data_IF_044598763777
#
_entry.id   IF_044598763777
#
_cell.length_a   1.000
_cell.length_b   1.000
_cell.length_c   1.000
_cell.angle_alpha   90.00
_cell.angle_beta   90.00
_cell.angle_gamma   90.00
#
_symmetry.space_group_name_H-M   'P 1'
#
loop_
_entity.id
_entity.type
_entity.pdbx_description
1 polymer ?
#
# COMPACT_ATOMS: atom_id res chain seq x y z
N UNK A 1 16.37 -1.26 -21.47
CA UNK A 1 16.89 -2.39 -20.29
C UNK A 1 15.88 -3.79 -20.68
N UNK A 2 16.74 -4.90 -20.56
CA UNK A 2 16.43 -6.08 -20.72
C UNK A 2 15.48 -6.45 -19.26
N UNK A 3 14.68 -7.54 -19.06
CA UNK A 3 13.51 -7.85 -18.20
C UNK A 3 14.76 -8.32 -17.03
N UNK A 4 15.46 -8.81 -17.63
CA UNK A 4 17.02 -9.37 -15.91
C UNK A 4 17.30 -8.23 -15.09
N UNK A 5 17.51 -7.48 -15.86
CA UNK A 5 17.79 -6.18 -15.24
C UNK A 5 17.09 -5.00 -14.53
N UNK A 6 15.62 -5.06 -15.13
CA UNK A 6 14.73 -4.86 -14.51
C UNK A 6 14.44 -5.33 -13.05
N UNK A 7 14.20 -6.66 -13.18
CA UNK A 7 14.53 -7.32 -11.77
C UNK A 7 15.21 -7.16 -10.45
N UNK A 8 16.86 -7.32 -11.33
CA UNK A 8 18.15 -6.89 -10.25
C UNK A 8 17.54 -5.28 -9.64
N UNK A 9 16.86 -4.62 -10.23
CA UNK A 9 17.07 -2.85 -10.03
C UNK A 9 15.74 -2.82 -9.12
N UNK A 10 14.71 -3.50 -9.14
CA UNK A 10 13.56 -3.59 -8.29
C UNK A 10 13.87 -4.28 -7.36
N UNK A 11 15.11 -5.24 -7.14
CA UNK A 11 14.89 -6.08 -6.18
C UNK A 11 15.87 -5.26 -5.19
N UNK A 12 17.25 -4.01 -5.96
CA UNK A 12 18.09 -3.55 -5.01
C UNK A 12 17.40 -2.01 -4.84
N UNK A 13 16.53 -1.66 -5.46
CA UNK A 13 15.88 -0.47 -4.63
C UNK A 13 14.87 -1.19 -3.21
N UNK A 14 13.86 -1.99 -3.59
CA UNK A 14 13.51 -2.41 -2.45
C UNK A 14 14.14 -3.20 -1.10
N UNK A 15 15.24 -3.46 -1.55
CA UNK A 15 16.27 -4.02 -0.19
C UNK A 15 16.63 -2.62 -0.07
N UNK A 16 17.16 -1.93 -0.65
CA UNK A 16 17.56 -0.35 0.19
C UNK A 16 16.45 0.05 0.63
N UNK A 17 15.01 0.15 0.68
CA UNK A 17 14.10 0.73 1.17
C UNK A 17 13.94 0.43 2.61
N UNK A 18 14.28 -0.94 2.62
CA UNK A 18 13.79 -1.83 3.87
C UNK A 18 15.54 -2.26 4.87
N UNK A 19 16.67 -1.93 4.12
CA UNK A 19 17.93 -1.94 4.92
C UNK A 19 17.96 -0.92 5.25
N UNK A 20 17.68 0.94 5.13
CA UNK A 20 17.61 1.75 5.40
C UNK A 20 17.10 2.20 6.73
N UNK A 21 16.09 1.54 6.95
CA UNK A 21 14.89 1.85 8.00
C UNK A 21 15.18 1.31 9.18
N UNK A 22 15.57 -0.17 8.05
CA UNK A 22 16.15 -1.19 9.84
C UNK A 22 17.10 -1.02 10.01
N UNK A 23 18.38 -0.55 9.74
CA UNK A 23 19.57 0.63 9.73
C UNK A 23 19.06 1.24 11.22
N UNK A 24 18.28 2.21 10.87
CA UNK A 24 17.92 3.54 11.96
C UNK A 24 17.00 3.22 12.82
N UNK A 25 16.12 2.23 12.75
CA UNK A 25 15.41 1.83 13.72
C UNK A 25 16.25 0.89 14.94
N UNK A 26 17.20 -0.12 14.02
CA UNK A 26 18.82 -0.93 14.99
C UNK A 26 19.19 0.17 15.75
N UNK A 27 19.76 1.60 15.10
CA UNK A 27 20.55 2.34 15.68
C UNK A 27 19.87 3.23 16.77
N UNK A 28 18.76 3.36 16.99
CA UNK A 28 18.20 4.05 18.03
C UNK A 28 18.07 3.14 18.74
N UNK A 29 17.46 1.92 18.73
CA UNK A 29 17.71 0.96 20.04
C UNK A 29 18.87 0.90 20.31
N UNK A 30 20.14 0.35 20.12
CA UNK A 30 21.56 0.37 20.51
C UNK A 30 21.81 1.74 20.88
N UNK A 31 21.34 3.28 20.52
CA UNK A 31 21.90 4.64 21.34
C UNK A 31 20.89 4.28 22.70
N UNK A 32 19.78 3.83 22.83
CA UNK A 32 18.86 3.58 24.27
C UNK A 32 19.68 2.43 25.29
N UNK A 33 20.19 1.58 24.51
CA UNK A 33 20.96 0.42 24.93
C UNK A 33 22.04 0.81 26.08
N UNK A 34 22.91 1.50 25.13
CA UNK A 34 24.11 1.97 25.53
C UNK A 34 24.21 3.29 26.69
N UNK A 35 23.08 3.80 26.61
CA UNK A 35 22.65 5.26 27.64
C UNK A 35 21.79 4.58 28.20
N UNK A 36 20.91 3.77 28.77
CA UNK A 36 20.22 3.17 29.99
C UNK A 36 20.75 3.68 31.10
N UNK A 37 20.13 4.37 31.72
CA UNK A 37 20.05 5.01 33.07
C UNK A 37 19.18 4.25 34.00
N UNK A 38 18.30 3.28 33.73
CA UNK A 38 17.96 2.10 34.86
C UNK A 38 16.73 2.95 35.06
N UNK A 39 16.21 4.40 34.44
CA UNK A 39 14.77 5.33 34.74
C UNK A 39 13.66 4.44 33.95
N UNK A 40 12.91 4.23 34.55
CA UNK A 40 11.93 3.48 33.67
C UNK A 40 11.09 4.64 33.17
N UNK A 41 10.74 5.40 34.06
CA UNK A 41 9.76 6.70 33.61
C UNK A 41 10.82 7.30 32.03
N UNK A 42 11.81 7.49 32.33
CA UNK A 42 12.48 8.01 30.95
C UNK A 42 12.46 6.81 30.20
N UNK A 43 12.82 5.44 30.10
CA UNK A 43 12.71 4.41 29.93
C UNK A 43 11.24 4.38 28.57
N UNK A 44 9.97 4.35 28.79
CA UNK A 44 9.06 4.38 28.92
C UNK A 44 8.70 5.55 27.85
N UNK A 45 9.06 7.09 27.79
CA UNK A 45 9.12 7.94 27.49
C UNK A 45 9.55 7.71 25.95
N UNK A 46 11.01 7.20 26.12
CA UNK A 46 11.86 6.86 25.36
C UNK A 46 11.27 5.71 24.07
N UNK A 47 10.64 4.84 24.35
CA UNK A 47 10.01 3.66 23.74
C UNK A 47 8.60 4.05 23.51
N UNK A 48 7.86 5.12 23.73
CA UNK A 48 6.87 6.13 23.18
C UNK A 48 7.21 6.81 21.89
N UNK A 49 8.37 7.10 22.09
CA UNK A 49 9.02 8.71 20.44
C UNK A 49 9.46 6.73 19.77
N UNK A 50 10.00 5.17 19.74
CA UNK A 50 10.60 4.51 19.46
C UNK A 50 9.24 3.70 18.37
N UNK A 51 8.04 3.80 19.29
CA UNK A 51 6.67 3.40 18.56
C UNK A 51 6.19 4.36 17.04
N UNK A 52 6.48 5.42 17.73
CA UNK A 52 6.28 6.91 16.50
C UNK A 52 6.74 6.22 15.29
N UNK A 53 8.09 6.32 15.33
CA UNK A 53 9.69 5.75 14.23
C UNK A 53 8.95 4.72 13.87
N UNK A 54 8.84 3.86 14.62
CA UNK A 54 8.52 2.44 13.88
C UNK A 54 7.47 2.38 13.07
N UNK A 55 6.15 3.38 13.83
CA UNK A 55 4.90 3.05 12.61
C UNK A 55 5.30 4.10 11.23
N UNK A 56 5.96 4.83 11.57
CA UNK A 56 6.39 5.75 10.07
C UNK A 56 6.87 5.26 8.99
N UNK A 57 8.34 4.45 9.38
CA UNK A 57 8.93 3.84 8.90
C UNK A 57 8.19 2.30 8.22
N UNK A 58 7.21 1.72 8.80
CA UNK A 58 6.41 0.49 8.48
C UNK A 58 5.15 0.91 7.26
N UNK A 59 4.73 2.71 7.75
CA UNK A 59 4.30 2.96 7.05
C UNK A 59 4.84 3.51 5.92
N UNK A 60 5.64 4.18 5.56
CA UNK A 60 6.79 4.88 4.74
C UNK A 60 7.13 3.31 3.32
N UNK A 61 7.96 2.56 4.30
CA UNK A 61 8.37 1.42 3.48
C UNK A 61 6.69 0.86 2.89
N UNK A 62 5.76 0.32 3.09
CA UNK A 62 4.56 -0.16 2.67
C UNK A 62 4.10 0.36 1.49
N UNK A 63 4.53 1.60 1.78
CA UNK A 63 3.41 2.47 0.59
C UNK A 63 4.62 2.72 -0.62
N UNK A 64 6.16 2.92 -0.76
CA UNK A 64 7.25 2.63 -1.30
C UNK A 64 7.30 1.99 -2.14
N UNK A 65 7.29 0.67 -1.24
CA UNK A 65 7.59 -0.63 -2.44
C UNK A 65 6.47 -0.97 -2.81
N UNK A 66 4.84 -0.71 -3.07
CA UNK A 66 4.12 -0.58 -3.88
C UNK A 66 4.34 0.49 -5.01
N UNK A 67 4.66 1.96 -4.19
CA UNK A 67 4.80 2.34 -5.61
C UNK A 67 6.03 1.78 -6.59
N UNK A 68 6.77 1.23 -6.07
CA UNK A 68 7.97 0.77 -7.39
C UNK A 68 7.75 -0.18 -7.91
N UNK A 69 6.80 -1.27 -6.91
CA UNK A 69 6.19 -2.19 -8.19
C UNK A 69 5.28 -1.73 -8.93
N UNK A 70 4.08 -0.65 -8.78
CA UNK A 70 3.25 0.09 -9.64
C UNK A 70 4.42 0.36 -11.02
N UNK A 71 5.57 1.05 -10.41
CA UNK A 71 5.83 1.94 -11.64
C UNK A 71 6.84 0.89 -12.50
N UNK A 72 7.37 -0.12 -11.77
CA UNK A 72 8.06 -1.09 -12.62
C UNK A 72 7.19 -1.98 -13.69
N UNK A 73 5.47 -2.03 -12.84
CA UNK A 73 4.72 -3.10 -14.00
C UNK A 73 4.56 -1.45 -15.19
N UNK A 74 4.09 -0.46 -14.78
CA UNK A 74 4.13 0.76 -15.88
C UNK A 74 5.15 0.49 -17.48
N UNK A 75 6.47 0.28 -16.85
CA UNK A 75 7.59 -0.14 -17.15
C UNK A 75 7.71 -1.18 -18.43
N UNK A 76 6.96 -2.40 -18.17
CA UNK A 76 6.87 -2.98 -18.46
C UNK A 76 6.09 -3.10 -20.02
N UNK A 77 5.22 -2.01 -20.30
CA UNK A 77 4.63 -1.80 -21.52
C UNK A 77 3.43 -2.67 -22.08
N UNK A 78 2.96 -3.56 -20.95
CA UNK A 78 1.89 -4.60 -20.86
C UNK A 78 0.67 -4.35 -21.82
N UNK A 79 0.08 -5.17 -22.51
CA UNK A 79 -1.11 -5.32 -22.95
C UNK A 79 -2.26 -5.30 -21.80
N UNK A 80 -3.34 -4.40 -21.21
CA UNK A 80 -3.83 -4.58 -20.46
C UNK A 80 -5.19 -6.07 -20.06
N UNK A 81 -5.12 -6.35 -21.62
CA UNK A 81 -5.71 -7.68 -21.42
C UNK A 81 -5.18 -8.92 -21.31
N UNK A 82 -3.62 -8.94 -21.41
CA UNK A 82 -2.40 -9.77 -20.77
C UNK A 82 -2.25 -10.06 -19.09
N UNK A 83 -2.73 -8.76 -18.53
CA UNK A 83 -2.71 -8.69 -16.87
C UNK A 83 -3.57 -9.74 -15.99
N UNK A 84 -3.04 -9.70 -14.66
CA UNK A 84 -4.38 -10.51 -14.08
C UNK A 84 -5.30 -9.28 -13.67
N UNK A 85 -6.65 -9.81 -13.47
CA UNK A 85 -8.01 -8.80 -13.48
C UNK A 85 -7.97 -7.82 -12.16
N UNK A 86 -6.80 -7.78 -11.35
CA UNK A 86 -6.79 -6.49 -10.13
C UNK A 86 -5.92 -5.58 -10.56
N UNK A 87 -4.66 -6.00 -11.16
CA UNK A 87 -4.12 -5.31 -12.04
C UNK A 87 -5.15 -4.13 -13.32
N UNK A 88 -5.75 -4.99 -14.04
CA UNK A 88 -6.45 -4.65 -15.48
C UNK A 88 -7.92 -3.72 -14.41
N UNK A 89 -8.48 -3.87 -13.43
CA UNK A 89 -9.24 -3.07 -12.25
C UNK A 89 -8.71 -1.72 -12.38
N UNK A 90 -7.68 -2.05 -11.67
CA UNK A 90 -6.29 -0.95 -11.30
C UNK A 90 -6.37 0.22 -12.31
N UNK A 91 -6.27 -0.04 -13.83
CA UNK A 91 -5.92 0.65 -15.23
C UNK A 91 -7.51 1.53 -15.14
N UNK A 92 -8.35 1.11 -14.75
CA UNK A 92 -9.72 1.62 -14.95
C UNK A 92 -10.27 2.52 -13.62
N UNK A 93 -9.52 2.29 -12.44
CA UNK A 93 -10.03 2.88 -11.36
C UNK A 93 -10.94 4.13 -11.44
N UNK A 94 -10.26 5.50 -12.47
CA UNK A 94 -11.18 6.64 -12.32
C UNK A 94 -12.14 6.15 -12.89
N UNK A 95 -12.64 5.41 -13.76
CA UNK A 95 -13.77 5.04 -14.33
C UNK A 95 -14.71 4.38 -13.61
N UNK A 96 -14.51 3.67 -12.66
CA UNK A 96 -14.95 3.43 -11.70
C UNK A 96 -15.64 4.15 -10.26
N UNK A 97 -14.69 5.33 -10.09
CA UNK A 97 -14.65 6.04 -9.63
C UNK A 97 -16.28 7.02 -9.97
N UNK A 98 -16.05 7.63 -11.34
CA UNK A 98 -16.58 7.95 -12.36
C UNK A 98 -18.10 7.26 -12.00
N UNK A 99 -18.23 6.35 -11.80
CA UNK A 99 -19.88 5.46 -11.86
C UNK A 99 -20.16 5.51 -10.99
N UNK A 100 -19.92 5.59 -10.32
CA UNK A 100 -20.28 6.28 -8.67
C UNK A 100 -20.02 7.21 -8.06
N UNK A 101 -19.62 8.34 -8.86
CA UNK A 101 -19.83 9.97 -8.44
C UNK A 101 -21.50 10.33 -8.87
N UNK A 102 -21.94 10.12 -7.99
CA UNK A 102 -23.08 11.10 -8.25
C UNK A 102 -23.34 12.41 -9.06
N UNK A 103 -22.03 13.48 -9.06
CA UNK A 103 -21.95 14.50 -9.78
C UNK A 103 -21.11 14.53 -10.76
N UNK A 104 -20.27 13.15 -11.30
CA UNK A 104 -20.46 13.34 -12.17
C UNK A 104 -21.33 12.94 -13.78
N UNK A 105 -21.33 13.50 -14.66
CA UNK A 105 -21.86 14.03 -15.90
C UNK A 105 -21.59 12.75 -16.92
N UNK A 106 -22.01 12.33 -17.49
CA UNK A 106 -21.80 11.15 -18.66
C UNK A 106 -21.89 12.06 -19.82
N UNK A 107 -20.56 12.27 -20.40
CA UNK A 107 -20.50 13.22 -22.14
C UNK A 107 -20.90 12.80 -23.01
N UNK A 108 -21.27 11.14 -23.16
CA UNK A 108 -22.52 10.74 -24.06
C UNK A 108 -23.75 11.05 -23.72
N UNK A 109 -24.37 12.35 -22.84
CA UNK A 109 -25.31 12.48 -22.92
C UNK A 109 -25.12 14.28 -23.31
N UNK A 110 -25.51 15.32 -24.18
CA UNK A 110 -25.93 16.45 -23.55
C UNK A 110 -26.52 16.89 -22.59
N UNK A 111 -26.05 18.75 -22.77
CA UNK A 111 -26.46 18.88 -21.02
C UNK A 111 -27.95 19.14 -20.84
N UNK A 112 -28.38 18.76 -21.97
CA UNK A 112 -30.08 19.45 -21.99
C UNK A 112 -31.06 17.85 -21.22
N UNK A 113 -30.52 16.75 -21.58
CA UNK A 113 -30.63 15.45 -21.13
C UNK A 113 -30.14 15.06 -19.58
N UNK A 114 -29.46 15.56 -19.50
CA UNK A 114 -29.15 15.08 -17.62
C UNK A 114 -29.45 16.23 -16.38
N UNK A 115 -30.63 17.39 -16.66
CA UNK A 115 -31.17 17.72 -15.91
C UNK A 115 -32.18 17.01 -15.50
N UNK A 116 -33.01 16.18 -15.75
CA UNK A 116 -34.46 15.60 -15.81
C UNK A 116 -34.09 14.20 -14.90
N UNK A 117 -33.50 14.15 -15.09
CA UNK A 117 -33.32 11.72 -14.86
C UNK A 117 -31.76 11.38 -14.24
N UNK A 118 -32.13 11.12 -13.10
CA UNK A 118 -31.05 10.12 -12.66
C UNK A 118 -30.87 9.04 -13.15
N UNK A 119 -32.16 8.50 -13.44
CA UNK A 119 -31.90 6.68 -14.23
C UNK A 119 -31.42 7.25 -15.95
N UNK A 120 -31.41 8.05 -16.07
CA UNK A 120 -31.20 7.93 -17.56
C UNK A 120 -29.39 8.96 -17.45
N UNK A 121 -29.01 9.44 -16.45
CA UNK A 121 -27.88 9.74 -15.95
C UNK A 121 -27.20 8.59 -15.98
N UNK A 122 -27.92 7.59 -14.95
CA UNK A 122 -26.84 6.35 -14.46
C UNK A 122 -27.06 5.21 -15.97
N UNK A 123 -27.92 5.08 -16.70
CA UNK A 123 -27.74 4.83 -18.17
C UNK A 123 -26.54 5.16 -18.89
N UNK A 124 -25.99 6.43 -18.88
CA UNK A 124 -25.32 7.53 -19.44
C UNK A 124 -24.07 6.60 -19.24
N UNK A 125 -23.70 6.76 -17.80
CA UNK A 125 -22.34 6.31 -16.81
C UNK A 125 -21.61 4.89 -17.52
N UNK A 126 -22.98 3.66 -17.52
CA UNK A 126 -22.78 2.45 -17.85
C UNK A 126 -22.68 2.54 -19.08
N UNK A 127 -23.11 3.04 -20.26
CA UNK A 127 -22.57 3.17 -21.81
C UNK A 127 -21.88 3.66 -21.82
N UNK A 128 -20.91 4.73 -21.56
CA UNK A 128 -19.47 5.21 -21.21
C UNK A 128 -18.72 4.36 -20.85
N UNK A 129 -18.80 3.76 -19.60
CA UNK A 129 -18.26 2.71 -19.10
C UNK A 129 -17.71 1.49 -19.69
N UNK A 130 -18.92 0.64 -20.47
CA UNK A 130 -18.68 0.11 -21.62
C UNK A 130 -17.60 0.20 -23.05
N UNK A 131 -17.59 1.50 -23.59
CA UNK A 131 -17.12 2.08 -24.43
C UNK A 131 -15.49 2.19 -24.01
N UNK A 132 -15.03 3.21 -22.61
CA UNK A 132 -13.96 3.00 -22.19
C UNK A 132 -13.25 1.30 -21.73
N UNK A 133 -13.84 1.10 -21.04
CA UNK A 133 -13.27 -0.75 -21.26
C UNK A 133 -13.11 -1.47 -22.31
N UNK A 134 -13.98 -1.38 -23.34
CA UNK A 134 -13.18 -2.04 -24.41
C UNK A 134 -12.10 -1.34 -25.20
N UNK A 135 -11.80 -0.05 -25.20
CA UNK A 135 -10.88 0.75 -25.66
C UNK A 135 -9.37 0.30 -24.51
N UNK A 136 -9.54 0.73 -23.14
CA UNK A 136 -8.26 0.34 -22.35
C UNK A 136 -8.12 -1.10 -22.57
N UNK A 137 -9.18 -2.43 -22.60
CA UNK A 137 -8.78 -3.38 -22.95
C UNK A 137 -7.52 -4.44 -23.74
N UNK A 138 -7.81 -3.40 -25.04
CA UNK A 138 -6.89 -2.93 -26.43
C UNK A 138 -5.43 -2.52 -26.10
N UNK A 139 -5.24 -1.37 -24.94
CA UNK A 139 -4.24 -0.47 -25.20
C UNK A 139 -3.58 -1.29 -23.79
N UNK A 140 -1.77 -0.44 -23.81
CA UNK A 140 -0.96 -0.86 -22.56
C UNK A 140 -1.87 -0.05 -21.39
N UNK A 141 -1.07 -0.99 -20.42
CA UNK A 141 -1.45 -0.77 -19.10
C UNK A 141 -0.83 0.15 -18.15
N UNK A 142 -1.71 0.77 -17.82
CA UNK A 142 -1.11 2.39 -16.96
C UNK A 142 -1.79 2.56 -15.33
N UNK A 143 -1.00 2.00 -14.65
CA UNK A 143 -1.87 1.87 -13.13
C UNK A 143 -1.01 3.31 -12.61
N UNK A 144 -2.22 4.31 -12.08
CA UNK A 144 -1.97 5.60 -11.58
C UNK A 144 -1.58 5.20 -9.95
N UNK A 145 -0.84 5.92 -9.49
CA UNK A 145 0.11 6.35 -8.31
C UNK A 145 -0.75 6.16 -6.81
N UNK A 146 -2.16 6.69 -7.04
CA UNK A 146 -3.49 7.15 -6.42
C UNK A 146 -3.69 5.57 -5.86
N UNK A 147 -3.36 4.01 -6.69
CA UNK A 147 -4.16 3.66 -6.29
C UNK A 147 -3.06 3.03 -5.09
N UNK A 148 -2.24 3.35 -4.43
CA UNK A 148 -1.35 3.40 -2.93
C UNK A 148 -1.77 4.53 -2.64
N UNK A 149 -3.36 3.97 -1.36
CA UNK A 149 -3.64 5.01 -0.95
C UNK A 149 -3.54 4.36 0.82
N UNK A 150 -2.99 4.62 1.52
CA UNK A 150 -2.97 4.58 2.91
C UNK A 150 -3.71 4.45 3.69
N UNK A 151 -4.67 5.55 3.28
CA UNK A 151 -5.43 6.63 3.88
C UNK A 151 -5.22 7.42 5.12
N UNK A 152 -6.13 7.29 6.10
CA UNK A 152 -5.75 8.16 7.21
C UNK A 152 -4.53 7.59 7.90
N UNK A 153 -4.29 6.33 7.96
CA UNK A 153 -2.93 5.37 8.78
C UNK A 153 -3.55 3.55 8.23
N UNK A 154 -2.03 3.35 7.51
CA UNK A 154 -2.03 2.01 7.10
C UNK A 154 -2.41 0.96 7.82
N UNK A 155 -3.91 0.58 8.62
CA UNK A 155 -4.11 -0.34 9.28
C UNK A 155 -3.84 -1.82 8.42
N UNK A 156 -4.05 -2.89 9.02
CA UNK A 156 -4.40 -4.20 8.62
C UNK A 156 -5.08 -4.43 7.38
N UNK A 157 -6.09 -4.18 7.59
CA UNK A 157 -7.07 -4.01 6.48
C UNK A 157 -7.20 -2.89 5.44
N UNK A 158 -5.96 -1.89 5.56
CA UNK A 158 -6.00 -0.62 3.97
C UNK A 158 -4.65 -1.70 3.28
N UNK A 159 -3.97 -2.02 4.48
CA UNK A 159 -2.24 -2.76 3.52
C UNK A 159 -3.34 -4.47 2.95
N UNK A 160 -4.15 -5.28 3.43
CA UNK A 160 -4.86 -6.13 2.68
C UNK A 160 -5.62 -5.56 1.72
N UNK A 161 -6.13 -4.48 0.91
CA UNK A 161 -7.02 -3.73 0.12
C UNK A 161 -5.81 -3.54 -0.84
N UNK A 162 -4.86 -2.92 -0.77
CA UNK A 162 -3.84 -2.59 -1.38
C UNK A 162 -2.69 -3.80 -2.33
N UNK A 163 -2.55 -4.86 -1.49
CA UNK A 163 -2.33 -5.84 -2.21
C UNK A 163 -3.82 -7.09 -2.82
N UNK A 164 -4.52 -6.79 -2.50
CA UNK A 164 -5.97 -7.47 -3.23
C UNK A 164 -5.92 -6.98 -4.37
N UNK A 165 -6.15 -5.57 -4.45
CA UNK A 165 -6.08 -4.76 -5.59
C UNK A 165 -5.03 -5.09 -6.77
N UNK A 166 -3.65 -4.92 -6.10
CA UNK A 166 -2.86 -5.52 -6.89
C UNK A 166 -2.68 -7.23 -7.24
N UNK A 167 -3.34 -7.82 -7.21
CA UNK A 167 -3.54 -9.40 -7.41
C UNK A 167 -2.21 -10.05 -6.37
N UNK A 168 -1.94 -9.52 -5.63
CA UNK A 168 -0.97 -10.04 -4.71
C UNK A 168 -1.73 -10.75 -3.55
N UNK A 169 -0.65 -11.54 -2.99
CA UNK A 169 -1.32 -12.60 -1.49
C UNK A 169 -1.39 -11.61 -0.64
N UNK A 170 -2.84 -11.33 -0.26
CA UNK A 170 -2.76 -10.33 0.74
C UNK A 170 -3.21 -11.00 2.19
N UNK A 171 -3.40 -12.55 2.31
CA UNK A 171 -3.45 -13.73 3.53
C UNK A 171 -2.63 -13.26 4.74
N UNK A 172 -1.06 -13.00 3.86
CA UNK A 172 -0.06 -13.03 4.94
C UNK A 172 -0.01 -12.02 6.05
N UNK A 173 -0.82 -10.92 5.74
CA UNK A 173 -1.51 -10.15 6.59
C UNK A 173 -2.11 -10.22 7.93
N UNK A 174 -2.85 -11.78 7.72
CA UNK A 174 -4.03 -12.22 9.00
C UNK A 174 -3.16 -12.12 10.39
N UNK A 175 -1.56 -12.91 10.03
CA UNK A 175 -0.74 -12.83 11.14
C UNK A 175 -0.46 -12.36 12.08
N UNK A 176 -0.73 -10.70 11.49
CA UNK A 176 -0.33 -9.33 12.01
C UNK A 176 -1.13 -8.46 12.46
N UNK A 177 -2.20 -9.33 11.98
CA UNK A 177 -3.36 -7.96 12.02
C UNK A 177 -3.46 -7.15 13.21
N UNK A 178 -3.32 -8.00 14.83
CA UNK A 178 -3.58 -7.59 15.72
C UNK A 178 -2.71 -6.03 16.19
N UNK A 179 -1.31 -6.84 16.32
CA UNK A 179 -0.31 -5.88 16.15
C UNK A 179 0.41 -5.01 15.46
N UNK A 180 -0.20 -5.31 14.00
CA UNK A 180 0.16 -3.53 13.12
C UNK A 180 -1.24 -2.64 13.78
N UNK A 181 -2.93 -3.03 13.90
CA UNK A 181 -3.52 -2.45 14.06
C UNK A 181 -3.65 -1.56 16.02
N UNK A 182 -3.11 -2.47 16.37
CA UNK A 182 -2.36 -1.72 18.07
C UNK A 182 -0.86 -0.63 18.19
N UNK A 183 -0.58 -1.22 16.82
CA UNK A 183 0.77 -0.14 16.88
C UNK A 183 0.31 1.13 16.40
N UNK A 184 -0.69 1.31 15.05
CA UNK A 184 -1.48 2.41 14.59
C UNK A 184 -2.29 3.29 15.77
N UNK A 185 -3.28 2.21 16.42
CA UNK A 185 -3.57 3.08 17.65
C UNK A 185 -2.56 3.68 19.08
N UNK A 186 -1.37 3.34 19.16
CA UNK A 186 -0.77 3.63 20.33
C UNK A 186 0.30 4.71 19.52
N UNK A 187 0.65 4.58 18.40
CA UNK A 187 1.05 5.52 17.64
C UNK A 187 0.07 6.92 17.48
N UNK A 188 -1.04 6.78 17.24
CA UNK A 188 -2.11 7.89 17.39
C UNK A 188 -1.91 8.67 18.89
N UNK A 189 -2.66 7.98 20.12
CA UNK A 189 -2.67 8.45 21.37
C UNK A 189 -0.72 8.88 21.78
N UNK A 190 -0.11 8.03 21.41
CA UNK A 190 1.34 9.29 21.65
C UNK A 190 1.55 10.13 20.72
N UNK A 191 1.38 10.25 19.78
CA UNK A 191 1.67 11.84 18.67
C UNK A 191 0.29 12.96 19.05
N UNK A 192 -0.78 12.42 19.68
CA UNK A 192 -1.94 13.47 19.91
C UNK A 192 -1.87 13.74 22.10
N UNK A 193 -0.81 12.98 22.04
CA UNK A 193 -0.37 13.25 23.58
C UNK A 193 -1.52 12.83 24.56
N UNK A 194 -2.12 11.64 24.15
CA UNK A 194 -3.18 11.20 25.15
C UNK A 194 -2.68 10.65 26.65
N UNK A 195 -3.00 10.28 27.36
CA UNK A 195 -2.63 9.98 28.60
C UNK A 195 -2.47 8.60 28.24
N UNK A 196 -2.21 7.91 27.81
CA UNK A 196 -1.73 6.64 27.50
C UNK A 196 -0.19 5.88 28.45
N UNK A 197 -0.14 4.67 28.74
CA UNK A 197 0.76 4.33 29.74
C UNK A 197 1.81 3.76 28.72
N UNK A 198 2.97 4.21 28.54
CA UNK A 198 4.36 3.97 28.17
C UNK A 198 4.23 2.31 27.40
N UNK A 199 4.60 1.94 26.54
CA UNK A 199 5.11 0.27 26.55
C UNK A 199 5.75 -0.35 26.97
N UNK A 200 5.74 -1.43 27.72
CA UNK A 200 6.46 -2.60 28.41
C UNK A 200 7.87 -2.51 27.20
N UNK A 201 8.91 -3.07 27.87
CA UNK A 201 9.88 -3.13 26.56
C UNK A 201 10.18 -4.34 26.06
N UNK A 202 8.88 -5.53 26.73
CA UNK A 202 7.85 -6.96 25.68
C UNK A 202 7.16 -6.50 24.56
N UNK A 203 6.12 -5.41 24.80
CA UNK A 203 5.11 -4.65 24.39
C UNK A 203 5.83 -4.25 23.21
N UNK A 204 7.18 -3.41 23.31
CA UNK A 204 7.39 -2.52 22.17
C UNK A 204 8.22 -3.86 21.33
N UNK A 205 9.18 -4.72 22.16
CA UNK A 205 9.98 -5.99 21.10
C UNK A 205 8.66 -6.47 20.25
N UNK A 206 7.86 -6.97 20.47
CA UNK A 206 6.85 -7.53 19.82
C UNK A 206 6.62 -6.60 18.77
N UNK A 207 6.00 -5.83 18.80
CA UNK A 207 5.55 -4.26 17.57
C UNK A 207 6.57 -4.38 16.50
N UNK A 208 7.73 -4.28 16.94
CA UNK A 208 9.25 -4.07 16.86
C UNK A 208 9.16 -5.42 15.63
N UNK A 209 9.15 -6.61 16.26
CA UNK A 209 9.33 -7.80 14.98
C UNK A 209 8.16 -7.85 14.57
N UNK A 210 7.50 -7.67 14.62
CA UNK A 210 6.20 -8.21 13.83
C UNK A 210 5.81 -6.84 12.48
N UNK A 211 6.12 -5.73 13.09
CA UNK A 211 6.18 -4.72 11.80
C UNK A 211 7.53 -5.00 10.28
N UNK A 212 8.55 -5.31 11.45
CA UNK A 212 9.88 -6.16 10.43
C UNK A 212 9.86 -7.20 9.63
N UNK A 213 9.35 -8.32 10.54
CA UNK A 213 8.78 -9.31 9.59
C UNK A 213 7.55 -9.17 8.90
N UNK A 214 6.80 -8.41 8.66
CA UNK A 214 5.77 -8.31 8.04
C UNK A 214 6.46 -7.33 6.35
N UNK A 215 7.08 -6.61 6.83
CA UNK A 215 8.24 -5.61 6.08
C UNK A 215 8.69 -6.80 5.20
N UNK A 216 9.66 -7.72 5.81
CA UNK A 216 9.81 -8.83 4.96
C UNK A 216 9.40 -9.57 4.35
N UNK A 217 8.26 -10.19 4.54
CA UNK A 217 7.03 -10.72 3.61
C UNK A 217 6.38 -9.78 2.29
N UNK A 218 6.28 -8.86 2.34
CA UNK A 218 6.17 -7.46 1.68
C UNK A 218 7.36 -7.77 0.96
N UNK A 219 7.92 -7.36 1.56
CA UNK A 219 9.15 -7.46 -0.08
C UNK A 219 9.27 -8.95 -1.02
N UNK A 220 9.09 -9.69 -0.14
CA UNK A 220 9.25 -11.27 -0.61
C UNK A 220 8.54 -11.18 -1.62
N UNK A 221 7.13 -11.14 -1.38
CA UNK A 221 5.66 -11.15 -2.14
C UNK A 221 6.14 -10.32 -3.21
N UNK A 222 6.21 -8.61 -2.80
CA UNK A 222 6.47 -7.86 -4.31
C UNK A 222 7.83 -8.80 -5.69
N UNK A 223 9.15 -8.96 -4.74
CA UNK A 223 9.80 -9.23 -5.74
C UNK A 223 9.48 -10.51 -6.48
N UNK A 224 8.93 -11.58 -5.84
CA UNK A 224 8.43 -12.95 -6.35
C UNK A 224 7.40 -12.63 -7.19
N UNK A 225 6.38 -11.97 -7.04
CA UNK A 225 5.43 -11.77 -7.89
C UNK A 225 5.55 -10.68 -9.27
N UNK A 226 7.01 -10.24 -9.13
CA UNK A 226 7.24 -9.31 -10.24
C UNK A 226 8.72 -10.48 -11.44
N UNK A 227 9.12 -10.89 -10.44
CA UNK A 227 10.50 -11.96 -11.00
C UNK A 227 9.59 -12.72 -11.78
N UNK A 228 8.47 -13.42 -11.11
CA UNK A 228 8.03 -14.65 -11.36
C UNK A 228 6.74 -14.29 -12.56
N UNK A 229 6.99 -12.70 -12.74
CA UNK A 229 5.67 -12.32 -13.80
C UNK A 229 4.28 -13.46 -13.32
N UNK A 230 3.99 -13.51 -12.15
CA UNK A 230 2.93 -13.31 -11.26
C UNK A 230 1.85 -12.89 -11.58
N UNK A 231 1.48 -11.23 -12.43
CA UNK A 231 0.49 -10.17 -12.87
C UNK A 231 0.09 -10.64 -14.14
N UNK A 232 0.68 -11.68 -14.90
CA UNK A 232 0.25 -12.29 -15.80
C UNK A 232 -0.69 -13.34 -15.75
N UNK A 233 -1.50 -13.33 -17.03
CA UNK A 233 -2.69 -14.03 -16.84
C UNK A 233 -2.23 -15.49 -17.02
N UNK A 234 -2.74 -16.70 -16.42
CA UNK A 234 -1.72 -18.25 -17.04
C UNK A 234 -2.63 -18.21 -18.20
N UNK A 235 -1.84 -18.76 -19.22
CA UNK A 235 -2.46 -18.96 -20.69
C UNK A 235 -3.21 -20.78 -20.39
#
# INVERSE_FOLDING_TARGET
MNYNDMCEQLQQEIENEYSIRHYELVSMENFYKLNDTGDEDFAGLYRKSLIIILYSHFEGFCKKVLLIYVDYINRGELLTVNVKDGLAASNILLEFRRLNDSNYKPITLGENALKADGILQMYGKRKEFMTTYREVMSKKLKIPDDIVDTESNLKSHVLKKLLFQLDMDFTIVDSYQKEINELVHKRNAYAHGDLVRPPSIDEYNNYRKKALMLMEEIKIIICDNYINQKYLKTV
#
